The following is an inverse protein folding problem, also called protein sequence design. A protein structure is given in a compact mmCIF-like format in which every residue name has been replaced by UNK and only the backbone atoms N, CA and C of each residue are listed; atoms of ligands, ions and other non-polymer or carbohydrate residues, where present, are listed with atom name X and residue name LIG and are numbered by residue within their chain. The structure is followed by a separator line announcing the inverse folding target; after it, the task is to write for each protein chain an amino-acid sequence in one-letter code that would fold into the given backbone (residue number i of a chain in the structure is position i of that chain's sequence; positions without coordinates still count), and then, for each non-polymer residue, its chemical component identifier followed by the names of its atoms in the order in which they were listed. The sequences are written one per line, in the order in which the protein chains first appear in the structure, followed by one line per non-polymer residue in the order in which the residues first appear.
data_IF_233657228312
#
_entry.id   IF_233657228312
#
_cell.length_a   1.000
_cell.length_b   1.000
_cell.length_c   1.000
_cell.angle_alpha   90.00
_cell.angle_beta   90.00
_cell.angle_gamma   90.00
#
_symmetry.space_group_name_H-M   'P 1'
#
loop_
_entity.id
_entity.type
_entity.pdbx_description
1 polymer ?
#
# COMPACT_ATOMS: atom_id res chain seq x y z
N UNK A 1 -21.90 13.33 -4.20
CA UNK A 1 -20.75 13.31 -3.63
C UNK A 1 -20.08 12.62 -3.86
N UNK A 2 -20.61 11.09 -3.17
CA UNK A 2 -19.61 9.90 -3.34
C UNK A 2 -18.98 9.32 -4.74
N UNK A 3 -19.13 10.19 -5.54
CA UNK A 3 -18.05 9.80 -7.07
C UNK A 3 -17.11 10.72 -7.34
N UNK A 4 -16.86 12.02 -6.92
CA UNK A 4 -15.79 13.03 -7.06
C UNK A 4 -14.59 12.89 -6.63
N UNK A 5 -14.70 12.22 -5.29
CA UNK A 5 -13.41 11.72 -5.01
C UNK A 5 -12.63 10.62 -5.14
N UNK A 6 -13.15 9.55 -5.41
CA UNK A 6 -13.17 7.92 -5.87
C UNK A 6 -12.08 7.76 -6.03
N UNK A 7 -11.59 8.24 -7.65
CA UNK A 7 -10.13 8.15 -7.95
C UNK A 7 -9.55 8.51 -6.79
N UNK A 8 -9.27 9.91 -6.45
CA UNK A 8 -8.34 10.01 -5.21
C UNK A 8 -8.04 8.95 -3.93
N UNK A 9 -9.30 8.79 -3.44
CA UNK A 9 -9.84 8.02 -2.23
C UNK A 9 -8.76 6.45 -2.73
N UNK A 10 -9.07 5.81 -4.13
CA UNK A 10 -8.62 4.63 -4.32
C UNK A 10 -6.99 5.35 -4.47
N UNK A 11 -6.46 5.87 -4.83
CA UNK A 11 -5.06 6.45 -5.01
C UNK A 11 -4.24 6.28 -3.59
N UNK A 12 -4.82 6.91 -2.59
CA UNK A 12 -4.35 6.99 -1.13
C UNK A 12 -4.35 5.30 -0.81
N UNK A 13 -5.70 4.70 -1.00
CA UNK A 13 -5.80 3.30 -0.29
C UNK A 13 -4.57 2.64 -1.24
N UNK A 14 -4.21 2.79 -1.98
CA UNK A 14 -2.78 2.10 -3.34
C UNK A 14 -2.00 2.44 -2.46
N UNK A 15 -1.56 3.86 -1.83
CA UNK A 15 -0.41 4.09 -1.52
C UNK A 15 -0.07 3.58 -0.09
N UNK A 16 -1.29 3.17 1.09
CA UNK A 16 -1.44 2.55 1.45
C UNK A 16 -0.63 0.84 1.88
N UNK A 17 -1.11 0.00 0.80
CA UNK A 17 -1.02 -1.02 0.70
C UNK A 17 0.14 -0.95 0.26
N UNK A 18 0.31 -0.09 -0.86
CA UNK A 18 2.05 -0.02 -1.45
C UNK A 18 3.26 -0.25 -0.13
N UNK A 19 2.99 0.64 1.23
CA UNK A 19 3.71 0.53 1.99
C UNK A 19 3.46 -0.86 3.22
N UNK A 20 2.61 -1.28 3.00
CA UNK A 20 1.99 -2.72 4.33
C UNK A 20 3.10 -4.03 4.29
N UNK A 21 3.67 -4.14 3.24
CA UNK A 21 4.80 -5.06 2.85
C UNK A 21 5.95 -3.98 1.86
N UNK A 22 6.85 -4.51 2.82
CA UNK A 22 7.74 -4.22 2.15
C UNK A 22 8.71 -3.91 0.98
N UNK A 23 7.56 -4.45 -0.34
CA UNK A 23 7.80 -5.35 -1.10
C UNK A 23 7.81 -4.20 -2.39
N UNK A 24 8.73 -3.28 -1.81
CA UNK A 24 9.18 -2.01 -3.12
C UNK A 24 7.77 -1.55 -4.13
N UNK A 25 6.51 -1.01 -3.23
CA UNK A 25 5.68 -0.10 -4.37
C UNK A 25 4.45 -1.39 -4.88
N UNK A 26 4.74 -2.59 -4.53
CA UNK A 26 3.91 -4.10 -4.73
C UNK A 26 2.64 -3.83 -3.72
N UNK A 27 1.43 -4.47 -4.76
CA UNK A 27 0.50 -4.29 -4.09
C UNK A 27 0.12 -5.71 -3.78
N UNK A 28 -0.10 -5.87 -2.31
CA UNK A 28 0.07 -7.38 -2.07
C UNK A 28 -1.01 -7.26 -0.72
N UNK A 29 -1.36 -8.50 -0.99
CA UNK A 29 -3.03 -9.02 0.43
C UNK A 29 -1.71 -9.70 1.27
N UNK A 30 -1.08 -10.48 1.04
CA UNK A 30 -0.03 -11.22 1.71
C UNK A 30 1.60 -11.01 1.26
N UNK A 31 2.42 -11.63 1.57
CA UNK A 31 3.89 -11.78 0.97
C UNK A 31 4.20 -12.46 -0.28
N UNK A 32 3.16 -13.27 -0.57
CA UNK A 32 2.66 -14.32 -1.95
C UNK A 32 1.78 -14.28 -3.03
N UNK A 33 0.85 -13.29 -2.32
CA UNK A 33 -0.06 -13.04 -2.48
C UNK A 33 -0.71 -11.78 -3.47
N UNK A 34 -0.63 -11.16 -4.83
CA UNK A 34 -0.56 -10.32 -5.34
C UNK A 34 -2.44 -9.80 -4.82
N UNK A 35 -2.77 -8.46 -4.99
CA UNK A 35 -4.14 -7.92 -5.38
C UNK A 35 -4.40 -7.90 -6.43
N UNK A 36 -5.51 -9.06 -7.28
CA UNK A 36 -6.63 -8.72 -8.07
C UNK A 36 -7.54 -7.53 -7.94
N UNK A 37 -7.45 -6.52 -9.29
CA UNK A 37 -9.14 -5.39 -9.22
C UNK A 37 -10.21 -6.14 -8.39
N UNK A 38 -10.80 -7.44 -8.43
CA UNK A 38 -11.96 -7.66 -7.32
C UNK A 38 -11.60 -7.56 -6.06
N UNK A 39 -10.58 -8.06 -5.74
CA UNK A 39 -9.81 -7.95 -4.73
C UNK A 39 -9.93 -7.01 -4.16
N UNK A 40 -9.53 -6.18 -4.89
CA UNK A 40 -9.32 -4.51 -5.01
C UNK A 40 -10.70 -3.85 -4.32
N UNK A 41 -11.98 -4.31 -5.37
CA UNK A 41 -13.26 -3.80 -4.98
C UNK A 41 -13.77 -4.47 -3.89
N UNK A 42 -13.53 -5.25 -3.59
CA UNK A 42 -14.22 -5.74 -2.73
C UNK A 42 -13.22 -4.75 -1.07
N UNK A 43 -12.45 -5.07 -0.94
CA UNK A 43 -11.13 -4.17 0.00
C UNK A 43 -11.36 -3.05 0.13
N UNK A 44 -11.65 -2.35 -0.90
CA UNK A 44 -11.62 -0.95 -0.59
C UNK A 44 -13.22 0.06 -0.73
N UNK A 45 -14.69 -1.30 -0.75
CA UNK A 45 -16.51 -1.32 -1.01
C UNK A 45 -16.17 -0.49 -2.03
N UNK A 46 -15.92 -0.76 -3.53
CA UNK A 46 -16.08 0.29 -4.45
C UNK A 46 -16.49 -0.63 -5.89
N UNK A 47 -17.40 -0.32 -6.52
CA UNK A 47 -17.66 -0.49 -7.88
C UNK A 47 -16.26 -1.04 -8.53
N UNK A 48 -16.67 -2.62 -8.96
CA UNK A 48 -15.21 -2.93 -9.70
C UNK A 48 -14.93 -1.97 -10.95
N UNK A 49 -15.94 -1.50 -11.47
CA UNK A 49 -15.35 -0.06 -13.06
C UNK A 49 -15.09 0.61 -12.16
N UNK A 50 -15.47 1.04 -11.12
CA UNK A 50 -14.48 2.65 -10.56
C UNK A 50 -13.10 1.82 -9.96
N UNK A 51 -12.45 0.97 -9.83
CA UNK A 51 -11.34 -0.07 -9.61
C UNK A 51 -10.72 -0.17 -10.93
N UNK A 52 -11.48 -0.80 -12.15
CA UNK A 52 -10.57 -0.15 -13.18
C UNK A 52 -10.28 0.88 -13.80
N UNK A 53 -11.35 1.94 -13.75
CA UNK A 53 -11.07 2.99 -14.17
C UNK A 53 -9.80 4.00 -13.75
N UNK A 54 -9.61 3.45 -12.22
CA UNK A 54 -9.27 4.09 -11.47
C UNK A 54 -7.54 3.60 -11.41
N UNK A 55 -7.49 2.13 -11.92
CA UNK A 55 -5.77 1.48 -12.32
C UNK A 55 -5.73 1.98 -13.36
N UNK A 56 -6.52 1.83 -14.72
CA UNK A 56 -5.95 2.36 -15.92
C UNK A 56 -5.92 3.92 -16.18
N UNK A 57 -6.56 4.61 -15.31
CA UNK A 57 -6.24 6.47 -15.09
C UNK A 57 -4.61 6.17 -14.63
N UNK A 58 -4.42 5.56 -13.50
CA UNK A 58 -3.23 5.38 -12.91
C UNK A 58 -2.10 5.26 -13.84
N UNK A 59 -2.16 3.90 -14.42
CA UNK A 59 -1.29 3.39 -15.40
C UNK A 59 -1.27 4.57 -16.77
N UNK A 60 -2.23 5.12 -16.78
CA UNK A 60 -2.01 6.54 -18.02
C UNK A 60 -1.02 7.03 -18.03
N UNK A 61 -1.23 7.89 -16.83
CA UNK A 61 -0.25 8.55 -15.62
C UNK A 61 0.95 8.54 -15.30
N UNK A 62 1.07 7.00 -15.51
CA UNK A 62 3.03 6.66 -15.03
C UNK A 62 2.69 6.25 -13.78
N UNK A 63 1.78 6.51 -12.71
CA UNK A 63 1.71 6.63 -11.45
C UNK A 63 1.95 5.02 -10.56
N UNK A 64 1.50 3.89 -11.35
CA UNK A 64 1.34 2.54 -11.20
C UNK A 64 2.25 2.09 -12.71
N UNK A 65 2.61 0.91 -12.36
CA UNK A 65 3.24 -0.37 -13.73
C UNK A 65 2.48 -1.67 -13.30
N UNK A 66 1.99 -2.40 -14.46
CA UNK A 66 2.15 -3.38 -14.14
C UNK A 66 3.36 -4.94 -14.62
N UNK A 67 3.95 -5.66 -13.77
CA UNK A 67 5.06 -6.12 -13.67
C UNK A 67 4.64 -7.91 -13.04
N UNK A 68 4.59 -8.49 -14.88
CA UNK A 68 4.02 -9.72 -14.74
C UNK A 68 2.96 -10.12 -14.30
N UNK A 69 1.74 -8.91 -14.25
CA UNK A 69 0.10 -9.10 -14.08
C UNK A 69 -0.09 -8.45 -13.02
N UNK A 70 0.92 -8.20 -11.79
CA UNK A 70 0.94 -7.52 -10.93
C UNK A 70 1.42 -5.66 -10.69
N UNK A 71 0.41 -5.28 -9.70
CA UNK A 71 0.01 -4.41 -9.39
C UNK A 71 1.31 -3.43 -9.12
N UNK A 72 2.18 -2.71 -9.41
CA UNK A 72 3.51 -2.11 -8.72
C UNK A 72 3.19 -0.39 -8.61
N UNK A 73 3.45 0.55 -7.52
CA UNK A 73 3.63 1.91 -7.35
C UNK A 73 4.82 2.42 -8.03
N UNK A 74 4.99 3.05 -9.31
CA UNK A 74 6.18 3.70 -9.81
C UNK A 74 6.97 4.32 -8.78
N UNK A 75 8.33 4.44 -9.10
CA UNK A 75 9.00 5.43 -8.58
C UNK A 75 9.20 5.11 -6.83
N UNK A 76 9.02 4.16 -6.39
CA UNK A 76 8.44 3.75 -5.16
C UNK A 76 9.42 3.84 -3.63
N UNK A 77 10.80 3.65 -4.30
CA UNK A 77 12.09 3.76 -3.68
C UNK A 77 12.64 5.23 -3.18
N UNK A 78 12.12 5.96 -4.60
CA UNK A 78 12.35 7.60 -5.02
C UNK A 78 11.99 8.13 -3.61
N UNK A 79 10.51 8.07 -3.73
CA UNK A 79 9.49 8.86 -2.89
C UNK A 79 9.62 8.30 -1.70
N UNK A 80 10.11 7.50 -1.47
CA UNK A 80 9.67 6.97 0.30
C UNK A 80 10.75 7.00 1.28
N UNK A 81 10.91 7.51 2.70
CA UNK A 81 11.71 7.25 3.44
C UNK A 81 11.70 6.20 3.69
N UNK A 82 12.27 4.89 3.57
CA UNK A 82 12.39 3.46 4.02
C UNK A 82 13.27 3.17 5.06
N UNK A 83 14.61 4.54 5.36
CA UNK A 83 15.61 4.50 6.38
C UNK A 83 14.86 4.95 7.44
N UNK A 84 14.32 6.04 6.96
CA UNK A 84 13.26 6.45 8.70
C UNK A 84 11.95 5.53 9.13
N UNK A 85 11.74 5.11 8.42
CA UNK A 85 10.57 4.13 8.41
C UNK A 85 11.21 3.07 9.85
N UNK A 86 12.39 2.57 9.29
CA UNK A 86 13.15 1.45 9.67
C UNK A 86 13.44 1.81 10.63
N UNK A 87 13.88 2.79 11.19
CA UNK A 87 14.12 3.48 12.39
C UNK A 87 13.47 3.53 13.72
N UNK A 88 12.25 4.16 13.05
CA UNK A 88 11.04 4.45 13.94
C UNK A 88 10.68 3.31 14.35
N UNK A 89 10.17 1.54 13.39
CA UNK A 89 10.58 0.49 14.06
C UNK A 89 11.39 -0.18 14.77
N UNK A 90 12.43 0.30 14.68
CA UNK A 90 13.88 -0.36 15.71
C UNK A 90 13.41 -0.04 16.89
N UNK A 91 13.28 1.57 16.96
CA UNK A 91 12.65 2.30 18.00
C UNK A 91 11.89 1.73 19.22
N UNK A 92 10.52 1.28 18.22
CA UNK A 92 9.29 1.19 18.92
C UNK A 92 9.37 -0.62 19.66
N UNK A 93 10.53 -1.17 18.68
CA UNK A 93 10.75 -2.40 18.93
C UNK A 93 11.80 -2.77 20.72
N UNK A 94 12.18 -2.00 20.60
CA UNK A 94 13.06 -1.29 21.74
C UNK A 94 12.24 -0.99 23.19
N UNK A 95 11.23 0.05 22.87
CA UNK A 95 10.17 0.41 23.88
C UNK A 95 9.71 -0.45 24.08
N UNK A 96 9.05 -1.25 23.46
CA UNK A 96 8.02 -2.90 23.48
C UNK A 96 8.90 -3.37 24.42
N UNK A 97 10.40 -4.18 24.07
CA UNK A 97 10.99 -4.77 24.81
C UNK A 97 11.48 -4.24 26.19
N UNK A 98 11.62 -2.54 26.48
CA UNK A 98 11.33 -2.18 27.78
C UNK A 98 10.53 -2.34 28.93
N UNK A 99 9.37 -1.93 27.81
CA UNK A 99 7.77 -1.86 29.03
C UNK A 99 7.92 -3.45 29.35
N UNK A 100 8.42 -5.05 28.66
CA UNK A 100 7.76 -6.30 29.18
C UNK A 100 8.81 -6.61 30.32
N UNK A 101 10.30 -5.57 29.96
CA UNK A 101 11.27 -6.57 31.28
C UNK A 101 10.78 -5.40 32.18
N UNK A 102 10.36 -4.63 32.50
CA UNK A 102 9.62 -3.57 33.53
C UNK A 102 8.25 -4.08 34.23
N UNK A 103 7.84 -4.93 33.40
CA UNK A 103 5.95 -5.41 33.81
C UNK A 103 6.42 -6.67 34.55
N UNK A 104 7.53 -7.18 34.37
CA UNK A 104 8.04 -8.38 34.71
C UNK A 104 8.66 -8.77 36.57
N UNK A 105 9.03 -7.20 36.89
CA UNK A 105 9.33 -6.85 37.66
C UNK A 105 8.58 -6.52 39.26
#
# INVERSE_FOLDING_TARGET
LHERDTIITIWVKLLTLSGKYNEQGYIMLSENLPYNEEMLANEFSRPINSIRLAIQTFETLGMIEKVNGVIKVTNWEKHQNIEGLEKIRAQNRLRKQKQRENNRK
#
